data_IF_645489397700
#
_entry.id   IF_645489397700
#
_cell.length_a   1.000
_cell.length_b   1.000
_cell.length_c   1.000
_cell.angle_alpha   90.00
_cell.angle_beta   90.00
_cell.angle_gamma   90.00
#
_symmetry.space_group_name_H-M   'P 1'
#
loop_
_entity.id
_entity.type
_entity.pdbx_description
1 polymer ?
#
# COMPACT_ATOMS: atom_id res chain seq x y z
N UNK A 1 -8.47 16.04 -1.99
CA UNK A 1 -7.06 15.49 -1.84
C UNK A 1 -7.84 14.22 -1.20
N UNK A 2 -7.16 13.13 -2.12
CA UNK A 2 -7.75 11.27 -1.50
C UNK A 2 -6.91 10.59 -0.78
N UNK A 3 -7.88 9.95 0.06
CA UNK A 3 -6.49 9.00 0.70
C UNK A 3 -7.56 7.45 0.52
N UNK A 4 -6.27 6.57 0.50
CA UNK A 4 -6.62 5.22 0.48
C UNK A 4 -6.05 4.46 0.94
N UNK A 5 -6.22 3.56 1.82
CA UNK A 5 -6.26 1.80 2.05
C UNK A 5 -6.25 0.82 1.59
N UNK A 6 -5.36 0.38 1.80
CA UNK A 6 -5.13 -1.03 1.19
C UNK A 6 -4.64 -2.45 1.94
N UNK A 7 -5.81 -3.22 1.82
CA UNK A 7 -5.53 -4.59 2.62
C UNK A 7 -5.21 -5.26 1.53
N UNK A 8 -3.47 -6.10 2.14
CA UNK A 8 -2.85 -7.07 1.53
C UNK A 8 -1.72 -5.97 0.69
N UNK A 9 -0.59 -6.57 1.21
CA UNK A 9 0.98 -6.10 -0.07
C UNK A 9 1.87 -7.12 -0.58
N UNK A 10 0.75 -8.01 -0.78
CA UNK A 10 1.65 -8.86 -2.13
C UNK A 10 1.55 -8.25 -3.12
N UNK A 11 2.16 -9.02 -4.21
CA UNK A 11 2.75 -8.21 -5.49
C UNK A 11 1.63 -6.88 -5.85
N UNK A 12 0.41 -7.69 -5.77
CA UNK A 12 -0.70 -6.64 -6.76
C UNK A 12 -0.88 -4.90 -5.69
N UNK A 13 -0.99 -5.95 -4.35
CA UNK A 13 -1.21 -4.91 -3.24
C UNK A 13 -0.41 -3.34 -3.36
N UNK A 14 0.92 -4.51 -3.45
CA UNK A 14 2.38 -3.16 -2.91
C UNK A 14 2.70 -2.51 -4.93
N UNK A 15 2.46 -2.99 -5.37
CA UNK A 15 2.61 -2.48 -6.66
C UNK A 15 1.58 -1.15 -6.94
N UNK A 16 0.14 -1.53 -6.85
CA UNK A 16 -0.76 -0.23 -6.78
C UNK A 16 -0.72 0.90 -5.50
N UNK A 17 -0.27 0.25 -4.18
CA UNK A 17 -0.29 1.25 -3.73
C UNK A 17 1.06 2.14 -3.84
N UNK A 18 2.22 1.83 -4.51
CA UNK A 18 3.12 2.44 -5.21
C UNK A 18 2.86 3.37 -6.08
N UNK A 19 1.83 3.02 -7.37
CA UNK A 19 1.84 3.66 -8.37
C UNK A 19 0.37 5.00 -8.19
N UNK A 20 -0.49 4.25 -6.63
CA UNK A 20 -1.06 5.59 -6.40
C UNK A 20 -0.46 6.79 -5.78
N UNK A 21 0.54 5.91 -4.62
CA UNK A 21 1.59 6.89 -3.79
C UNK A 21 2.64 8.08 -4.87
N UNK A 22 2.91 7.59 -6.41
CA UNK A 22 3.54 8.32 -6.71
C UNK A 22 2.87 9.36 -7.63
N UNK A 23 1.77 8.73 -7.54
CA UNK A 23 0.46 9.89 -8.38
C UNK A 23 0.19 11.32 -7.14
N UNK A 24 1.06 11.50 -6.10
CA UNK A 24 0.59 12.19 -5.10
C UNK A 24 -0.63 11.68 -4.42
N UNK A 25 -0.99 10.59 -4.31
CA UNK A 25 -2.43 10.01 -3.65
C UNK A 25 -1.62 9.80 -2.24
N UNK A 26 -2.28 10.06 -1.33
CA UNK A 26 -2.20 9.31 0.48
C UNK A 26 -2.41 7.46 0.55
N UNK A 27 -1.40 6.77 0.48
CA UNK A 27 -1.48 5.72 0.59
C UNK A 27 -1.24 4.90 2.11
N UNK A 28 -2.42 3.76 3.02
CA UNK A 28 -1.98 3.35 3.79
C UNK A 28 -1.71 1.65 3.45
N UNK A 29 -1.00 0.95 3.78
CA UNK A 29 -0.57 -0.33 3.59
C UNK A 29 -0.77 -0.91 4.80
N UNK A 30 -2.14 -2.06 4.37
CA UNK A 30 -2.03 -3.22 5.96
C UNK A 30 -2.12 -4.19 5.60
N UNK A 31 -1.07 -4.83 6.25
CA UNK A 31 -0.81 -6.51 6.08
C UNK A 31 -0.68 -7.12 7.40
N UNK A 32 -1.33 -8.69 6.88
CA UNK A 32 -1.07 -9.32 8.24
C UNK A 32 -0.39 -10.21 9.09
N UNK A 33 0.79 -10.39 7.38
CA UNK A 33 2.53 -10.88 8.28
C UNK A 33 3.31 -9.61 7.85
N UNK A 34 3.70 -9.45 9.63
CA UNK A 34 4.46 -8.25 9.87
C UNK A 34 5.43 -7.91 9.08
N UNK A 35 6.61 -9.03 8.85
CA UNK A 35 7.84 -9.04 7.72
C UNK A 35 7.63 -8.13 6.59
N UNK A 36 6.25 -8.39 5.85
CA UNK A 36 5.62 -7.48 5.08
C UNK A 36 5.52 -6.19 5.00
N UNK A 37 5.70 -5.85 6.06
CA UNK A 37 4.93 -4.23 6.65
C UNK A 37 6.40 -3.62 7.03
N UNK A 38 7.40 -3.84 7.71
CA UNK A 38 8.85 -3.79 7.97
C UNK A 38 9.90 -3.68 7.08
N UNK A 39 9.73 -4.60 5.51
CA UNK A 39 10.57 -4.68 4.87
C UNK A 39 10.70 -3.28 4.51
#
# INVERSE_FOLDING_TARGET
>A
MYRVSIFGLGYVGTVFAACLASRGIKVVGVDVVEEKVKA
#
